data_IF_036325243929
#
_entry.id   IF_036325243929
#
_cell.length_a   1.000
_cell.length_b   1.000
_cell.length_c   1.000
_cell.angle_alpha   90.00
_cell.angle_beta   90.00
_cell.angle_gamma   90.00
#
_symmetry.space_group_name_H-M   'P 1'
#
loop_
_entity.id
_entity.type
_entity.pdbx_description
1 polymer ?
#
# COMPACT_ATOMS: atom_id res chain seq x y z
N UNK A 1 -1.74 21.10 -17.20
CA UNK A 1 -0.97 21.91 -16.54
C UNK A 1 -0.29 21.87 -15.17
N UNK A 2 -1.48 21.40 -14.05
CA UNK A 2 -1.36 21.48 -12.90
C UNK A 2 -0.60 20.25 -12.72
N UNK A 3 -0.88 19.23 -13.21
CA UNK A 3 -0.49 18.13 -12.95
C UNK A 3 1.49 17.51 -12.93
N UNK A 4 1.48 18.74 -14.39
CA UNK A 4 2.64 18.90 -14.63
C UNK A 4 3.93 19.32 -13.72
N UNK A 5 3.26 20.47 -13.11
CA UNK A 5 3.98 21.47 -12.06
C UNK A 5 4.03 20.41 -10.96
N UNK A 6 2.78 19.78 -10.38
CA UNK A 6 3.32 18.82 -9.04
C UNK A 6 3.85 17.59 -9.53
N UNK A 7 4.45 17.27 -10.41
CA UNK A 7 4.90 16.06 -10.90
C UNK A 7 6.74 16.19 -11.03
N UNK A 8 6.85 17.79 -11.43
CA UNK A 8 8.09 18.19 -11.54
C UNK A 8 8.51 18.54 -10.13
N UNK A 9 7.69 19.52 -9.48
CA UNK A 9 8.03 19.83 -7.86
C UNK A 9 8.36 18.30 -6.82
N UNK A 10 7.72 17.35 -6.77
CA UNK A 10 7.99 16.12 -6.45
C UNK A 10 9.24 15.46 -6.97
N UNK A 11 9.73 15.51 -8.50
CA UNK A 11 10.59 15.29 -9.06
C UNK A 11 12.05 16.20 -8.51
N UNK A 12 11.65 17.53 -8.22
CA UNK A 12 12.97 18.47 -7.37
C UNK A 12 13.49 17.85 -6.25
N UNK A 13 12.43 17.80 -5.40
CA UNK A 13 12.14 17.38 -3.92
C UNK A 13 13.12 15.57 -3.96
N UNK A 14 12.71 14.97 -4.73
CA UNK A 14 13.58 13.64 -4.71
C UNK A 14 14.74 14.02 -4.86
N UNK A 15 14.57 14.19 -5.97
CA UNK A 15 17.11 14.97 -6.03
C UNK A 15 17.39 15.57 -5.11
N UNK A 16 16.44 16.56 -4.26
CA UNK A 16 17.39 17.32 -3.32
C UNK A 16 17.46 16.28 -2.13
N UNK A 17 16.56 15.03 -1.80
CA UNK A 17 16.64 14.21 -1.06
C UNK A 17 18.13 13.13 -1.72
N UNK A 18 18.56 13.57 -2.47
CA UNK A 18 19.86 11.83 -3.30
C UNK A 18 19.04 10.54 -3.71
N UNK A 19 17.53 10.79 -4.17
CA UNK A 19 16.61 10.22 -5.14
C UNK A 19 17.21 10.16 -6.38
N UNK A 20 17.62 9.08 -7.07
CA UNK A 20 17.83 8.62 -8.58
C UNK A 20 16.54 9.07 -9.20
N UNK A 21 15.81 10.15 -9.73
CA UNK A 21 14.82 10.43 -10.53
C UNK A 21 15.17 11.37 -11.10
N UNK A 22 14.73 10.51 -12.87
CA UNK A 22 14.68 11.15 -13.40
C UNK A 22 13.52 11.60 -14.64
N UNK A 23 13.45 13.15 -15.28
CA UNK A 23 12.21 13.52 -16.13
C UNK A 23 11.94 12.85 -17.34
N UNK A 24 10.91 12.20 -17.60
CA UNK A 24 10.87 11.74 -19.54
C UNK A 24 9.91 12.70 -19.87
N UNK A 25 10.34 13.09 -21.21
CA UNK A 25 9.49 14.19 -22.06
C UNK A 25 8.15 12.87 -22.73
N UNK A 26 7.43 13.02 -23.52
CA UNK A 26 6.37 12.22 -24.26
C UNK A 26 7.15 11.11 -25.02
N UNK A 27 8.31 11.33 -25.87
CA UNK A 27 9.01 10.45 -26.87
C UNK A 27 9.82 9.62 -26.00
N UNK A 28 10.09 10.08 -24.87
CA UNK A 28 10.83 9.07 -23.65
C UNK A 28 9.82 7.59 -22.64
N UNK A 29 8.97 8.64 -22.80
CA UNK A 29 7.82 7.63 -22.10
C UNK A 29 7.40 6.61 -22.95
N UNK A 30 7.09 6.90 -24.29
CA UNK A 30 6.67 5.58 -25.63
C UNK A 30 7.86 5.06 -25.55
N UNK A 31 9.13 5.15 -25.30
CA UNK A 31 10.13 4.53 -25.76
C UNK A 31 11.00 3.64 -24.53
N UNK A 32 10.07 4.06 -23.02
CA UNK A 32 10.61 3.07 -21.96
C UNK A 32 9.56 2.45 -21.86
N UNK A 33 8.11 2.66 -22.09
CA UNK A 33 6.92 1.82 -21.74
C UNK A 33 6.25 1.70 -22.88
N UNK A 34 6.06 1.07 -24.23
CA UNK A 34 5.63 1.24 -25.54
C UNK A 34 4.24 0.56 -25.60
N UNK A 35 3.66 0.12 -24.27
CA UNK A 35 2.49 -0.20 -24.60
C UNK A 35 1.30 1.24 -23.82
N UNK A 36 2.15 2.50 -23.53
CA UNK A 36 1.60 3.47 -23.38
C UNK A 36 0.70 4.50 -24.24
N UNK A 37 -0.34 4.80 -24.51
CA UNK A 37 -0.81 5.33 -25.33
C UNK A 37 -0.60 7.55 -25.46
N UNK A 38 0.40 7.38 -25.98
CA UNK A 38 0.51 8.65 -25.86
C UNK A 38 0.38 9.67 -27.07
N UNK A 39 -1.09 9.43 -28.19
CA UNK A 39 -1.13 10.13 -28.89
C UNK A 39 -1.86 11.53 -27.92
N UNK A 40 -1.47 12.82 -29.08
CA UNK A 40 -2.02 13.73 -27.90
C UNK A 40 -3.94 14.55 -28.10
N UNK A 41 -4.53 13.33 -28.83
CA UNK A 41 -5.84 13.73 -28.98
C UNK A 41 -6.86 12.34 -27.83
N UNK A 42 -6.31 11.85 -26.98
CA UNK A 42 -6.84 11.02 -25.57
C UNK A 42 -7.25 11.99 -25.13
N UNK A 43 -8.19 11.07 -24.29
CA UNK A 43 -8.89 12.24 -22.91
C UNK A 43 -8.05 13.09 -22.52
N UNK A 44 -6.50 12.27 -21.93
CA UNK A 44 -5.54 13.02 -21.15
C UNK A 44 -4.30 12.43 -21.85
N UNK A 45 -4.09 13.54 -22.52
CA UNK A 45 -2.67 13.09 -23.00
C UNK A 45 -1.54 13.36 -21.99
N UNK A 46 -0.49 12.15 -22.36
CA UNK A 46 0.90 12.31 -21.52
C UNK A 46 1.81 13.34 -21.86
N UNK A 47 1.94 14.34 -21.22
CA UNK A 47 2.79 15.19 -21.18
C UNK A 47 4.03 15.46 -20.62
N UNK A 48 4.36 13.71 -20.05
CA UNK A 48 5.91 13.37 -19.46
C UNK A 48 6.00 12.38 -18.32
N UNK A 49 6.47 11.89 -17.62
CA UNK A 49 6.59 11.07 -16.14
C UNK A 49 8.14 11.40 -15.82
N UNK A 50 8.21 11.05 -14.16
CA UNK A 50 9.41 11.03 -13.75
C UNK A 50 9.28 9.58 -13.42
N UNK A 51 10.48 9.16 -13.49
CA UNK A 51 11.23 7.33 -13.88
C UNK A 51 12.44 7.76 -12.51
N UNK A 52 12.04 6.57 -11.77
CA UNK A 52 12.89 5.80 -10.60
C UNK A 52 13.56 5.04 -11.27
N UNK A 53 14.66 4.63 -11.46
CA UNK A 53 14.95 3.58 -12.56
C UNK A 53 15.19 1.81 -11.42
N UNK A 54 15.50 2.84 -9.97
CA UNK A 54 16.28 1.46 -9.69
C UNK A 54 14.84 1.40 -7.90
N UNK A 55 13.78 1.71 -8.45
CA UNK A 55 13.06 1.15 -7.75
C UNK A 55 12.27 -0.01 -8.37
N UNK A 56 11.70 -0.58 -7.58
CA UNK A 56 10.80 -1.93 -8.33
C UNK A 56 9.50 -2.22 -7.54
N UNK A 57 9.04 -3.75 -7.57
CA UNK A 57 8.05 -4.19 -6.51
C UNK A 57 8.16 -5.04 -5.39
N UNK A 58 8.50 -5.06 -4.33
CA UNK A 58 8.61 -6.47 -3.41
C UNK A 58 7.38 -7.38 -3.63
N UNK A 59 7.24 -8.20 -3.17
CA UNK A 59 6.62 -9.72 -3.04
C UNK A 59 6.72 -9.34 -1.26
N UNK A 60 5.24 -8.64 -1.21
CA UNK A 60 5.06 -8.44 0.03
C UNK A 60 5.01 -9.44 1.15
N UNK A 61 4.44 -10.67 0.68
CA UNK A 61 4.25 -11.82 1.73
C UNK A 61 5.49 -12.18 2.00
N UNK A 62 6.65 -12.38 0.79
CA UNK A 62 7.55 -12.91 0.88
C UNK A 62 8.54 -12.39 2.08
N UNK A 63 8.43 -10.79 2.49
CA UNK A 63 9.02 -9.72 2.95
C UNK A 63 8.17 -9.99 4.19
N UNK A 64 6.73 -10.49 4.53
CA UNK A 64 6.37 -11.02 5.29
C UNK A 64 6.83 -12.26 5.97
N UNK A 65 7.22 -12.65 5.57
CA UNK A 65 7.58 -14.25 6.17
C UNK A 65 8.45 -14.00 6.23
N UNK A 66 9.86 -13.20 5.74
CA UNK A 66 11.00 -13.36 6.14
C UNK A 66 11.40 -12.96 7.33
N UNK A 67 10.54 -11.42 7.62
CA UNK A 67 10.85 -11.26 9.16
C UNK A 67 10.37 -12.23 9.94
N UNK A 68 8.59 -12.52 9.77
CA UNK A 68 8.58 -13.77 10.78
C UNK A 68 9.48 -14.74 11.15
N UNK A 69 10.24 -15.37 10.13
CA UNK A 69 10.75 -16.47 10.18
C UNK A 69 12.23 -15.81 11.11
N UNK A 70 12.46 -15.14 10.59
CA UNK A 70 13.35 -14.11 11.39
C UNK A 70 13.28 -13.86 12.99
N UNK A 71 12.05 -13.70 13.55
CA UNK A 71 11.33 -13.03 14.86
C UNK A 71 11.27 -14.41 15.61
N UNK A 72 10.78 -15.65 14.61
CA UNK A 72 10.58 -16.77 15.22
C UNK A 72 12.00 -17.51 15.89
N UNK A 73 13.16 -17.23 15.07
CA UNK A 73 14.54 -17.77 15.18
C UNK A 73 15.10 -17.18 16.25
N UNK A 74 14.72 -15.71 16.92
CA UNK A 74 14.72 -15.03 17.81
C UNK A 74 13.92 -14.76 19.15
N UNK A 75 13.58 -16.14 18.85
CA UNK A 75 12.37 -16.96 20.01
C UNK A 75 11.12 -16.41 20.07
N UNK A 76 10.64 -15.31 19.42
CA UNK A 76 9.31 -14.47 18.86
C UNK A 76 8.01 -15.81 18.88
N UNK A 77 7.28 -15.78 19.57
CA UNK A 77 6.17 -16.97 19.66
C UNK A 77 4.83 -15.96 18.74
N UNK A 78 5.13 -16.67 17.45
CA UNK A 78 4.24 -16.15 16.41
C UNK A 78 2.49 -16.91 16.11
N UNK A 79 1.49 -16.13 16.80
CA UNK A 79 0.17 -16.93 17.17
C UNK A 79 -0.66 -16.19 15.85
N UNK A 80 -0.90 -16.90 14.64
CA UNK A 80 -1.54 -16.74 13.69
C UNK A 80 -3.27 -17.25 13.87
N UNK A 81 -4.17 -16.60 13.06
CA UNK A 81 -5.68 -17.17 13.34
C UNK A 81 -5.84 -16.60 14.68
N UNK A 82 -5.62 -15.54 15.05
CA UNK A 82 -5.74 -14.91 17.07
C UNK A 82 -5.83 -13.70 16.81
N UNK A 83 -7.73 -13.89 17.07
CA UNK A 83 -7.52 -12.19 16.96
C UNK A 83 -8.11 -11.94 18.11
N UNK A 84 -7.13 -10.33 18.31
CA UNK A 84 -7.58 -9.42 19.70
C UNK A 84 -8.86 -8.77 19.81
N UNK A 85 -9.60 -9.01 20.78
CA UNK A 85 -10.91 -9.38 21.82
C UNK A 85 -10.91 -7.93 22.22
N UNK A 86 -10.20 -8.39 22.97
CA UNK A 86 -9.65 -6.60 24.74
C UNK A 86 -8.38 -6.64 24.73
N UNK A 87 -8.37 -5.64 25.52
CA UNK A 87 -7.00 -5.26 26.13
C UNK A 87 -7.27 -5.11 27.95
N UNK A 88 -6.95 -6.15 28.72
CA UNK A 88 -7.29 -5.51 30.30
C UNK A 88 -6.27 -5.06 30.68
N UNK A 89 -6.56 -4.24 31.69
CA UNK A 89 -6.61 -2.92 32.49
C UNK A 89 -6.95 -3.07 33.51
N UNK A 90 -6.06 -2.91 34.56
CA UNK A 90 -6.62 -3.18 36.10
C UNK A 90 -5.61 -1.58 36.71
N UNK A 91 -6.43 -0.56 37.41
CA UNK A 91 -5.63 0.77 38.19
C UNK A 91 -5.11 1.36 37.18
N UNK A 92 -5.10 1.70 35.81
CA UNK A 92 -4.60 2.12 34.98
C UNK A 92 -3.05 1.53 34.22
N UNK A 93 -3.32 0.23 34.18
CA UNK A 93 -2.08 -0.64 33.67
C UNK A 93 -2.51 -1.90 33.20
N UNK A 94 -1.78 -1.85 32.10
CA UNK A 94 -2.19 -3.19 31.36
C UNK A 94 -1.45 -4.50 31.98
N UNK A 95 -2.59 -5.48 31.59
CA UNK A 95 -2.25 -6.66 32.36
C UNK A 95 -2.27 -7.83 31.42
N UNK A 96 -2.84 -7.77 30.01
CA UNK A 96 -2.86 -8.54 29.52
C UNK A 96 -4.05 -8.01 27.96
N UNK A 97 -3.96 -8.89 27.48
CA UNK A 97 -5.14 -8.95 25.98
C UNK A 97 -6.02 -10.35 26.24
N UNK A 98 -6.71 -10.13 25.95
CA UNK A 98 -7.90 -10.80 25.44
C UNK A 98 -8.11 -11.38 23.84
N UNK A 99 -8.21 -12.48 23.72
CA UNK A 99 -7.93 -12.99 22.06
C UNK A 99 -9.15 -14.21 22.04
N UNK A 100 -9.33 -15.17 20.42
CA UNK A 100 -10.05 -15.52 20.20
C UNK A 100 -9.90 -17.21 20.43
N UNK A 101 -8.21 -17.12 21.29
CA UNK A 101 -7.28 -18.69 21.38
C UNK A 101 -7.14 -18.34 23.00
N UNK A 102 -7.51 -17.48 23.62
CA UNK A 102 -7.17 -17.35 25.27
C UNK A 102 -6.92 -16.41 25.53
N UNK A 103 -6.61 -15.99 26.67
CA UNK A 103 -6.11 -14.28 27.57
C UNK A 103 -4.61 -14.81 27.54
N UNK A 104 -3.61 -13.61 27.15
CA UNK A 104 -2.31 -13.91 26.85
C UNK A 104 -2.05 -12.53 28.18
N UNK A 105 -1.30 -13.13 29.41
CA UNK A 105 -0.88 -12.18 30.38
C UNK A 105 0.19 -11.20 29.88
N UNK A 106 0.45 -9.93 29.97
CA UNK A 106 1.72 -9.29 29.56
C UNK A 106 1.40 -7.47 30.08
N UNK A 107 2.20 -7.23 30.72
CA UNK A 107 2.50 -5.86 31.48
C UNK A 107 2.08 -4.56 30.01
N UNK A 108 2.94 -5.02 28.79
CA UNK A 108 3.30 -3.86 27.91
C UNK A 108 2.29 -5.22 26.63
N UNK A 109 1.84 -4.12 25.98
CA UNK A 109 1.29 -4.38 24.61
C UNK A 109 1.62 -2.97 23.47
N UNK A 110 2.27 -3.35 22.49
CA UNK A 110 2.74 -3.23 21.52
C UNK A 110 1.18 -2.86 20.15
N UNK A 111 0.73 -2.04 19.29
CA UNK A 111 -0.06 -1.82 18.41
C UNK A 111 0.71 -1.90 17.07
N UNK A 112 0.20 -2.87 15.96
CA UNK A 112 0.97 -2.58 14.94
C UNK A 112 0.03 -3.30 13.87
N UNK A 113 -1.45 -2.87 13.99
CA UNK A 113 -2.36 -3.30 12.84
C UNK A 113 -2.69 -2.69 12.27
N UNK A 114 -2.02 -1.36 11.59
CA UNK A 114 -2.19 -0.55 10.25
C UNK A 114 -3.55 0.46 10.24
N UNK A 115 -4.78 -0.29 9.43
CA UNK A 115 -5.99 0.39 9.01
C UNK A 115 -7.12 -0.10 10.48
N UNK A 116 -6.54 -1.29 11.38
CA UNK A 116 -7.12 -1.61 12.34
C UNK A 116 -6.71 -1.00 13.54
N UNK A 117 -6.06 -0.25 13.79
CA UNK A 117 -4.77 0.55 14.96
C UNK A 117 -5.86 1.40 16.24
N UNK A 118 -6.66 2.27 15.43
CA UNK A 118 -7.88 2.84 15.72
C UNK A 118 -8.47 1.64 16.52
N UNK A 119 -9.10 0.40 16.03
CA UNK A 119 -10.14 -0.07 16.60
C UNK A 119 -9.43 -0.79 18.17
N UNK A 120 -8.21 -1.15 17.74
CA UNK A 120 -7.25 -1.79 19.01
C UNK A 120 -7.32 -0.75 20.33
N UNK A 121 -6.77 0.61 19.30
CA UNK A 121 -6.45 1.37 20.43
C UNK A 121 -8.41 1.57 21.30
N UNK A 122 -8.88 1.48 20.70
CA UNK A 122 -10.59 1.85 21.51
C UNK A 122 -10.79 0.83 22.28
N UNK A 123 -9.89 -0.07 22.18
CA UNK A 123 -10.56 -0.90 23.42
C UNK A 123 -9.90 -1.12 25.04
N UNK A 124 -8.37 -0.29 24.68
CA UNK A 124 -7.86 0.51 25.82
C UNK A 124 -8.29 1.86 26.14
N UNK A 125 -9.30 2.54 25.84
CA UNK A 125 -10.21 3.36 26.05
C UNK A 125 -9.22 5.19 25.36
N UNK A 126 -8.30 4.46 24.26
CA UNK A 126 -7.45 5.39 23.64
C UNK A 126 -8.17 6.03 21.83
N UNK A 127 -8.55 6.90 22.40
CA UNK A 127 -9.20 7.44 20.62
C UNK A 127 -7.68 7.78 19.97
N UNK A 128 -7.86 7.69 18.67
CA UNK A 128 -6.77 8.00 17.60
C UNK A 128 -7.20 8.99 16.93
N UNK A 129 -6.64 9.63 16.27
CA UNK A 129 -7.25 10.97 14.76
C UNK A 129 -6.91 9.84 13.83
N UNK A 130 -7.53 8.69 13.65
CA UNK A 130 -7.20 7.72 12.38
C UNK A 130 -7.99 7.33 11.79
N UNK A 131 -8.26 7.33 10.71
CA UNK A 131 -9.67 6.55 9.78
C UNK A 131 -9.14 5.74 8.69
N UNK A 132 -10.01 4.69 8.26
CA UNK A 132 -9.39 3.68 7.34
C UNK A 132 -10.24 3.75 6.34
N UNK A 133 -9.83 4.14 5.03
CA UNK A 133 -10.07 4.29 4.05
C UNK A 133 -9.73 2.83 3.35
N UNK A 134 -11.27 2.55 2.53
CA UNK A 134 -10.97 1.13 1.76
C UNK A 134 -10.49 1.57 0.28
N UNK A 135 -9.45 0.53 -0.08
CA UNK A 135 -8.76 0.78 -1.87
C UNK A 135 -8.84 -0.60 -1.85
N UNK A 136 -9.34 -0.40 -3.54
CA UNK A 136 -9.22 -1.35 -4.18
C UNK A 136 -8.43 -1.55 -5.20
N UNK A 137 -8.59 -2.88 -5.48
CA UNK A 137 -7.07 -3.68 -6.62
C UNK A 137 -7.70 -4.39 -7.11
N UNK A 138 -7.65 -4.80 -8.80
CA UNK A 138 -8.02 -5.99 -9.04
C UNK A 138 -6.78 -6.81 -10.01
N UNK A 139 -6.98 -7.90 -10.10
CA UNK A 139 -6.02 -8.76 -10.05
C UNK A 139 -6.61 -9.06 -11.98
N UNK A 140 -6.02 -8.83 -13.03
CA UNK A 140 -6.08 -9.71 -13.98
C UNK A 140 -6.23 -11.48 -13.97
N UNK A 141 -6.41 -12.38 -15.19
CA UNK A 141 -5.85 -13.28 -15.72
C UNK A 141 -4.44 -13.13 -15.79
N UNK A 142 -3.74 -14.65 -15.96
CA UNK A 142 -2.36 -14.43 -16.80
C UNK A 142 -2.13 -13.92 -17.85
N UNK A 143 -1.70 -12.76 -17.91
CA UNK A 143 -1.19 -12.41 -19.57
C UNK A 143 0.34 -12.15 -19.75
N UNK A 144 0.79 -12.63 -21.10
CA UNK A 144 2.00 -12.35 -21.87
C UNK A 144 3.00 -11.34 -21.27
N UNK A 145 4.15 -11.40 -20.74
CA UNK A 145 4.89 -9.97 -20.37
C UNK A 145 4.37 -8.32 -21.33
N UNK A 146 4.20 -7.70 -20.50
CA UNK A 146 3.73 -6.20 -21.49
C UNK A 146 4.33 -5.11 -20.88
N UNK A 147 4.85 -5.19 -19.32
CA UNK A 147 4.70 -3.73 -18.67
C UNK A 147 6.16 -4.78 -17.87
N UNK A 148 7.23 -4.31 -17.90
CA UNK A 148 8.32 -4.43 -16.82
C UNK A 148 8.57 -3.24 -15.78
N UNK A 149 7.19 -1.97 -15.74
CA UNK A 149 7.82 -1.17 -14.95
C UNK A 149 6.02 -1.22 -14.38
N UNK A 150 6.24 -0.16 -13.05
CA UNK A 150 4.53 0.20 -12.68
C UNK A 150 4.99 1.64 -13.15
N UNK A 151 3.59 1.83 -13.87
CA UNK A 151 2.84 3.11 -14.48
C UNK A 151 1.78 3.57 -13.64
N UNK A 152 1.84 4.54 -13.32
CA UNK A 152 0.76 5.77 -12.28
C UNK A 152 0.70 6.63 -13.11
N UNK A 153 -0.83 7.08 -13.40
CA UNK A 153 -1.28 7.99 -13.51
C UNK A 153 -1.69 9.27 -12.55
N UNK A 154 -0.79 10.33 -12.44
CA UNK A 154 -1.19 10.95 -11.45
C UNK A 154 -2.66 12.09 -11.55
N UNK A 155 -3.24 11.90 -12.97
CA UNK A 155 -4.34 12.76 -13.74
C UNK A 155 -5.68 11.74 -12.99
N UNK A 156 -5.39 10.99 -12.92
CA UNK A 156 -6.72 9.27 -12.47
C UNK A 156 -6.22 9.16 -11.57
N UNK A 157 -5.46 8.95 -10.60
CA UNK A 157 -4.88 8.41 -9.68
C UNK A 157 -5.08 6.72 -9.19
N UNK A 158 -4.66 6.28 -10.57
CA UNK A 158 -4.20 4.68 -11.05
C UNK A 158 -2.95 4.13 -11.10
N UNK A 159 -2.88 3.27 -10.94
CA UNK A 159 -1.47 2.61 -11.68
C UNK A 159 -1.80 1.44 -11.89
N UNK A 160 -1.37 0.70 -12.81
CA UNK A 160 -1.17 -0.79 -12.89
C UNK A 160 0.53 -1.22 -13.32
N UNK A 161 1.02 -2.63 -12.72
CA UNK A 161 2.07 -2.99 -13.17
C UNK A 161 1.78 -4.66 -13.31
N UNK A 162 2.80 -5.36 -13.40
CA UNK A 162 2.43 -6.82 -13.92
C UNK A 162 3.01 -7.49 -12.98
N UNK A 163 2.40 -8.76 -12.37
CA UNK A 163 3.47 -9.52 -11.72
C UNK A 163 4.49 -10.78 -12.58
N UNK A 164 5.10 -10.96 -11.48
CA UNK A 164 5.86 -11.96 -12.25
C UNK A 164 5.22 -13.46 -12.48
N UNK A 165 3.96 -13.53 -12.22
CA UNK A 165 3.07 -14.43 -13.01
C UNK A 165 2.48 -14.25 -13.67
N UNK A 166 2.67 -13.52 -14.44
CA UNK A 166 1.83 -12.58 -15.92
C UNK A 166 0.82 -11.49 -14.97
N UNK A 167 0.23 -12.16 -14.19
CA UNK A 167 -0.86 -10.91 -13.51
C UNK A 167 -0.71 -9.54 -13.67
N UNK A 168 -1.90 -8.77 -14.38
CA UNK A 168 -1.97 -6.89 -14.30
C UNK A 168 -2.52 -6.72 -12.87
N UNK A 169 -2.33 -6.33 -11.84
CA UNK A 169 -2.02 -5.58 -11.31
C UNK A 169 -2.77 -3.63 -10.79
N UNK A 170 -3.87 -3.89 -10.82
CA UNK A 170 -4.75 -2.70 -11.01
C UNK A 170 -5.00 -1.82 -9.89
N UNK A 171 -4.87 -0.39 -9.50
CA UNK A 171 -5.51 -0.08 -8.12
C UNK A 171 -5.77 1.18 -8.22
N UNK A 172 -6.40 1.79 -7.90
CA UNK A 172 -6.88 3.12 -7.82
C UNK A 172 -7.04 4.21 -6.78
N UNK A 173 -7.46 5.24 -6.65
CA UNK A 173 -8.29 6.34 -4.93
C UNK A 173 -8.37 5.35 -4.22
N UNK A 174 -8.72 6.37 -2.98
CA UNK A 174 -9.16 5.96 -1.73
C UNK A 174 -10.91 5.61 -2.19
N UNK A 175 -11.64 5.19 -1.14
CA UNK A 175 -13.43 5.75 -1.08
C UNK A 175 -13.05 6.15 -0.26
N UNK A 176 -14.82 6.83 -0.22
CA UNK A 176 -14.95 8.06 0.59
C UNK A 176 -15.60 7.78 1.44
N UNK A 177 -15.75 6.69 1.94
CA UNK A 177 -16.32 5.82 3.10
C UNK A 177 -15.05 5.61 4.22
N UNK A 178 -15.59 5.18 5.10
CA UNK A 178 -14.75 4.56 6.52
C UNK A 178 -15.47 2.98 6.49
N UNK A 179 -14.04 2.10 6.59
CA UNK A 179 -14.14 0.78 6.32
C UNK A 179 -12.99 -0.20 7.38
N UNK A 180 -13.37 -0.75 7.97
CA UNK A 180 -12.73 -1.35 8.92
C UNK A 180 -12.68 -3.01 8.54
N UNK A 181 -13.40 -3.38 7.48
CA UNK A 181 -13.45 -4.74 7.20
C UNK A 181 -12.31 -4.85 5.65
N UNK A 182 -12.01 -6.38 5.61
CA UNK A 182 -10.98 -6.60 4.18
C UNK A 182 -12.15 -7.62 3.36
N UNK A 183 -13.60 -7.46 3.45
CA UNK A 183 -13.94 -8.02 2.72
C UNK A 183 -15.20 -6.97 2.53
N UNK A 184 -14.81 -5.98 1.34
CA UNK A 184 -16.03 -5.12 1.08
C UNK A 184 -16.39 -5.63 -0.55
N UNK A 185 -17.36 -5.32 -0.72
CA UNK A 185 -18.29 -5.28 -1.99
C UNK A 185 -17.21 -4.45 -2.71
N UNK A 186 -17.72 -4.24 -3.96
CA UNK A 186 -17.15 -3.62 -5.39
C UNK A 186 -17.76 -2.02 -5.28
N UNK A 187 -17.27 -1.50 -5.27
CA UNK A 187 -17.74 -0.26 -6.12
C UNK A 187 -17.16 0.15 -7.50
N UNK A 188 -17.95 0.04 -8.34
CA UNK A 188 -17.98 1.04 -9.38
C UNK A 188 -18.33 1.98 -9.40
N UNK A 189 -17.47 2.97 -9.56
CA UNK A 189 -17.30 4.44 -9.57
C UNK A 189 -16.90 4.87 -10.74
#
# INVERSE_FOLDING_TARGET
>A
LHDVRELKRRWHANRLNDIDCEWLDTKKVKEFCPIINTSPHIRYPVLGATLQRRAGTARHDAVAWGYARGADEMGVDIIQNCEVTGINIKNGNITGIETTKGTINSNKVGVAAAGHTSVIANMAGIKLPLESKPLQALVSEPVKPVIDTVVMSNTIHAYVSQSDKGELVIGAGTDGYTSYTQRGGFNIV
#
